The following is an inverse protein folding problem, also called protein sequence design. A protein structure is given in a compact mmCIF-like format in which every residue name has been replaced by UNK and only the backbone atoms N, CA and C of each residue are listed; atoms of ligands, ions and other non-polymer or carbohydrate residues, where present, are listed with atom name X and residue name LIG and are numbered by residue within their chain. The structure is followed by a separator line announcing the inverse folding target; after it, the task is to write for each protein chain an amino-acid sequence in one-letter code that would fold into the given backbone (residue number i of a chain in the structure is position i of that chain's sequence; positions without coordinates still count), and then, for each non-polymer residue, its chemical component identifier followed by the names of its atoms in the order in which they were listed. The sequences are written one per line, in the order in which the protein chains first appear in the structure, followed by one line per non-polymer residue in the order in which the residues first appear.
data_IF_283874054394
#
_entry.id   IF_283874054394
#
_cell.length_a   1.000
_cell.length_b   1.000
_cell.length_c   1.000
_cell.angle_alpha   90.00
_cell.angle_beta   90.00
_cell.angle_gamma   90.00
#
_symmetry.space_group_name_H-M   'P 1'
#
loop_
_entity.id
_entity.type
_entity.pdbx_description
1 polymer ?
#
# COMPACT_ATOMS: atom_id res chain seq x y z
N UNK A 1 8.13 3.09 2.44
CA UNK A 1 8.44 4.06 1.05
C UNK A 1 8.64 3.21 0.27
N UNK A 2 8.04 3.61 -1.05
CA UNK A 2 8.75 3.26 -2.36
C UNK A 2 8.77 4.32 -3.18
N UNK A 3 9.80 4.27 -3.84
CA UNK A 3 10.45 5.09 -4.47
C UNK A 3 10.44 4.58 -5.98
N UNK A 4 9.98 5.32 -7.34
CA UNK A 4 9.82 4.99 -8.60
C UNK A 4 11.02 5.18 -9.20
N UNK A 5 11.52 4.53 -10.28
CA UNK A 5 12.08 5.28 -11.31
C UNK A 5 12.17 6.69 -11.84
N UNK A 6 11.27 7.16 -12.02
CA UNK A 6 10.63 8.59 -12.56
C UNK A 6 10.77 9.50 -10.92
N UNK A 7 11.29 9.00 -9.59
CA UNK A 7 11.23 9.85 -8.47
C UNK A 7 10.01 9.95 -7.82
N UNK A 8 8.93 8.98 -8.32
CA UNK A 8 7.80 9.32 -6.71
C UNK A 8 8.39 8.75 -6.00
N UNK A 9 7.98 9.31 -4.75
CA UNK A 9 7.59 8.94 -3.58
C UNK A 9 6.32 8.88 -3.29
N UNK A 10 5.89 7.28 -2.81
CA UNK A 10 4.56 7.23 -2.21
C UNK A 10 4.67 5.59 -1.41
N UNK A 11 3.83 5.27 -1.11
CA UNK A 11 3.31 3.78 -0.36
C UNK A 11 1.87 3.89 0.31
N UNK A 12 2.10 3.06 1.78
CA UNK A 12 1.08 2.65 2.49
C UNK A 12 1.64 2.74 4.19
N UNK A 13 0.19 3.28 5.07
CA UNK A 13 0.50 3.12 5.90
C UNK A 13 -0.45 1.52 7.11
N UNK A 14 -0.49 1.16 7.54
CA UNK A 14 -0.94 0.19 8.41
C UNK A 14 -0.45 0.00 9.96
N UNK A 15 -1.24 0.08 10.80
CA UNK A 15 -1.37 -0.45 12.15
C UNK A 15 -1.05 -1.63 12.41
N UNK A 16 -1.19 -2.62 11.32
CA UNK A 16 -1.34 -4.17 11.25
C UNK A 16 0.27 -4.61 11.39
N UNK A 17 0.66 -5.38 12.38
CA UNK A 17 2.36 -5.91 11.70
C UNK A 17 2.35 -7.08 10.74
N UNK A 18 2.60 -7.34 9.74
CA UNK A 18 2.93 -8.03 8.52
C UNK A 18 3.81 -9.37 8.95
N UNK A 19 2.68 -10.43 8.57
CA UNK A 19 3.06 -11.56 9.16
C UNK A 19 3.25 -12.65 7.86
N UNK A 20 2.81 -12.79 6.82
CA UNK A 20 3.31 -13.08 5.84
C UNK A 20 2.32 -14.42 5.34
N UNK A 21 1.10 -14.47 5.96
CA UNK A 21 0.10 -15.50 6.58
C UNK A 21 -0.78 -15.82 5.42
N UNK A 22 -0.50 -15.16 4.18
CA UNK A 22 -1.58 -15.22 3.10
C UNK A 22 -3.02 -15.08 3.53
N UNK A 23 -3.41 -14.45 4.26
CA UNK A 23 -4.19 -13.60 4.57
C UNK A 23 -4.85 -11.80 4.33
N UNK A 24 -5.92 -11.70 4.31
CA UNK A 24 -6.26 -10.16 4.48
C UNK A 24 -6.70 -9.42 5.96
N UNK A 25 -5.84 -8.57 6.53
CA UNK A 25 -6.29 -7.79 7.67
C UNK A 25 -7.00 -6.74 7.61
N UNK A 26 -8.25 -6.31 8.74
CA UNK A 26 -8.86 -5.37 8.53
C UNK A 26 -8.02 -4.38 9.34
N UNK A 27 -7.95 -2.70 8.84
CA UNK A 27 -7.35 -1.62 9.56
C UNK A 27 -8.07 -0.44 8.94
N UNK A 28 -8.54 -0.07 10.08
CA UNK A 28 -9.78 1.52 9.48
C UNK A 28 -8.92 2.16 9.75
N UNK A 29 -7.26 2.16 9.91
CA UNK A 29 -6.71 3.38 10.11
C UNK A 29 -5.24 3.74 9.03
N UNK A 30 -5.54 1.95 8.03
CA UNK A 30 -4.63 2.41 7.22
C UNK A 30 -5.18 3.00 5.99
N UNK A 31 -4.00 3.27 5.59
CA UNK A 31 -3.69 4.50 4.39
C UNK A 31 -2.77 4.70 2.89
N UNK A 32 -2.90 4.82 2.16
CA UNK A 32 -1.84 5.34 1.40
C UNK A 32 -1.64 6.85 0.72
N UNK A 33 -0.17 7.14 0.23
CA UNK A 33 0.34 8.46 0.68
C UNK A 33 1.24 8.52 -0.95
N UNK A 34 1.23 9.63 -0.66
CA UNK A 34 2.00 10.20 -2.03
C UNK A 34 2.87 11.59 -1.38
N UNK A 35 4.15 11.13 -1.38
CA UNK A 35 4.94 12.38 -1.21
C UNK A 35 5.88 13.33 -2.17
N UNK A 36 6.06 12.73 -3.22
CA UNK A 36 7.12 13.43 -4.56
C UNK A 36 5.86 12.34 -5.92
N UNK A 37 6.21 13.37 -6.47
CA UNK A 37 5.63 13.18 -8.25
C UNK A 37 6.49 13.83 -9.22
N UNK A 38 6.50 14.28 -10.42
CA UNK A 38 6.86 14.64 -11.47
C UNK A 38 5.83 15.62 -11.92
N UNK A 39 4.49 16.05 -11.32
CA UNK A 39 3.42 16.85 -11.54
C UNK A 39 3.21 17.58 -10.93
N UNK A 40 4.44 17.65 -9.39
CA UNK A 40 4.26 18.93 -8.39
C UNK A 40 3.29 18.71 -7.55
N UNK A 41 2.53 17.46 -7.84
CA UNK A 41 1.16 17.44 -7.10
C UNK A 41 1.36 17.60 -5.69
N UNK A 42 0.75 17.99 -4.33
CA UNK A 42 1.14 18.02 -3.45
C UNK A 42 0.97 16.93 -2.66
N UNK A 43 1.68 16.24 -1.23
CA UNK A 43 1.60 15.24 -0.42
C UNK A 43 -0.08 14.89 -0.09
N UNK A 44 -0.50 13.49 -0.81
CA UNK A 44 -1.52 13.38 -0.56
C UNK A 44 -2.21 12.21 0.27
N UNK A 45 -2.99 12.37 0.97
CA UNK A 45 -3.38 10.69 1.90
C UNK A 45 -4.67 10.42 1.57
N UNK A 46 -4.67 9.02 0.95
CA UNK A 46 -5.91 8.21 0.63
C UNK A 46 -6.48 7.45 1.49
N UNK A 47 -7.72 7.36 2.24
CA UNK A 47 -7.85 6.38 3.48
C UNK A 47 -8.96 5.38 2.20
N UNK A 48 -8.55 4.41 3.51
CA UNK A 48 -9.21 3.23 2.79
C UNK A 48 -10.86 3.43 2.96
N UNK A 49 -11.32 3.02 1.80
CA UNK A 49 -12.95 3.24 1.84
C UNK A 49 -13.76 2.41 2.84
N UNK A 50 -14.81 2.91 3.18
CA UNK A 50 -15.72 2.04 4.02
C UNK A 50 -16.13 1.07 3.84
N UNK A 51 -16.23 0.66 2.22
CA UNK A 51 -16.46 -0.81 2.12
C UNK A 51 -15.71 -2.37 1.78
N UNK A 52 -14.59 -1.54 2.02
CA UNK A 52 -13.05 -2.63 1.89
C UNK A 52 -12.43 -2.52 3.05
N UNK A 53 -12.86 -2.08 4.01
CA UNK A 53 -11.88 -1.69 5.28
C UNK A 53 -11.51 -3.49 6.11
N UNK A 54 -12.10 -4.83 5.59
CA UNK A 54 -12.05 -6.04 5.71
C UNK A 54 -10.90 -6.57 5.14
N UNK A 55 -10.53 -6.09 3.63
CA UNK A 55 -9.42 -6.14 2.84
C UNK A 55 -8.35 -5.07 2.46
N UNK A 56 -8.16 -4.80 3.97
CA UNK A 56 -6.98 -3.25 4.09
C UNK A 56 -5.62 -3.78 3.12
N UNK A 57 -5.15 -4.73 4.73
CA UNK A 57 -3.77 -5.08 3.37
C UNK A 57 -3.65 -6.21 3.58
N UNK A 58 -3.26 -6.93 2.53
CA UNK A 58 -2.84 -8.89 2.07
C UNK A 58 -1.47 -8.76 2.62
N UNK A 59 -1.67 -9.84 3.72
CA UNK A 59 -0.31 -10.32 4.01
C UNK A 59 0.18 -11.53 3.14
N UNK A 60 0.46 -11.12 1.96
CA UNK A 60 1.49 -12.49 1.10
C UNK A 60 2.67 -12.85 1.58
N UNK A 61 3.05 -13.99 1.74
CA UNK A 61 4.52 -14.36 1.42
C UNK A 61 4.86 -14.78 0.11
N UNK A 62 4.48 -14.67 -0.71
CA UNK A 62 4.93 -14.84 -2.45
C UNK A 62 4.66 -13.38 -2.72
N UNK A 63 4.61 -12.39 -2.06
CA UNK A 63 4.73 -10.56 -2.55
C UNK A 63 5.14 -9.94 -1.37
N UNK A 64 4.94 -8.47 -1.50
CA UNK A 64 5.34 -7.07 -0.99
C UNK A 64 4.49 -6.91 -0.53
N UNK A 65 4.17 -6.04 0.38
CA UNK A 65 3.25 -5.49 1.19
C UNK A 65 2.00 -4.47 0.31
N UNK A 66 0.91 -5.22 0.27
CA UNK A 66 -0.87 -4.89 -0.51
C UNK A 66 -1.68 -4.25 -0.30
N UNK A 67 -1.79 -3.52 -0.35
CA UNK A 67 -3.17 -2.28 0.08
C UNK A 67 -4.09 -2.63 -1.13
N UNK A 68 -5.80 -2.82 -0.18
CA UNK A 68 -6.64 -2.60 -0.83
C UNK A 68 -7.55 -3.97 -1.00
N UNK A 69 -8.86 -4.43 -1.29
CA UNK A 69 -9.11 -6.06 -1.61
C UNK A 69 -9.52 -6.00 -3.02
N UNK A 70 -8.70 -5.17 -4.18
CA UNK A 70 -9.11 -5.27 -5.26
C UNK A 70 -7.43 -4.84 -5.45
N UNK A 71 -6.81 -4.20 -5.14
CA UNK A 71 -4.94 -4.10 -4.91
C UNK A 71 -5.17 -2.85 -5.65
N UNK A 72 -4.94 -1.82 -5.07
CA UNK A 72 -4.76 0.17 -5.31
C UNK A 72 -3.38 -0.14 -4.87
N UNK A 73 -2.35 -0.49 -4.37
CA UNK A 73 -1.05 -0.91 -4.63
C UNK A 73 -0.73 -2.38 -4.08
N UNK A 74 0.29 -3.01 -5.07
CA UNK A 74 0.52 -4.30 -5.43
C UNK A 74 2.44 -3.98 -6.09
N UNK A 75 2.96 -4.48 -5.09
CA UNK A 75 4.29 -4.49 -4.87
C UNK A 75 5.00 -5.81 -5.57
N UNK A 76 4.95 -6.06 -6.30
CA UNK A 76 5.81 -7.65 -6.60
C UNK A 76 6.88 -8.14 -6.11
N UNK A 77 7.21 -9.34 -5.97
CA UNK A 77 8.57 -9.53 -5.43
C UNK A 77 9.45 -9.13 -6.72
N UNK A 78 10.23 -8.85 -6.22
CA UNK A 78 11.38 -8.90 -6.95
C UNK A 78 11.20 -7.33 -8.10
N UNK A 79 10.14 -6.20 -7.22
CA UNK A 79 10.18 -5.44 -8.24
C UNK A 79 11.29 -3.90 -8.04
N UNK A 80 12.55 -4.56 -7.43
CA UNK A 80 13.58 -3.74 -8.00
C UNK A 80 14.42 -4.50 -8.61
N UNK A 81 14.30 -5.19 -9.56
CA UNK A 81 15.06 -6.08 -10.68
C UNK A 81 14.97 -5.31 -12.08
#
# INVERSE_FOLDING_TARGET
IIQSNNNCLFGGYTTIPWTSDNSYRSDTTAFLFTLTNPHDIQPTKYMIGGGTIAYAVHHGDDRGPTFGGGHDIYLANSSNS
#
